data_IF_663710688900
#
_entry.id   IF_663710688900
#
_cell.length_a   1.000
_cell.length_b   1.000
_cell.length_c   1.000
_cell.angle_alpha   90.00
_cell.angle_beta   90.00
_cell.angle_gamma   90.00
#
_symmetry.space_group_name_H-M   'P 1'
#
loop_
_entity.id
_entity.type
_entity.pdbx_description
1 polymer ?
#
# COMPACT_ATOMS: atom_id res chain seq x y z
N UNK A 1 44.55 18.20 1.69
CA UNK A 1 43.46 17.44 0.53
C UNK A 1 44.29 16.57 -0.67
N UNK A 2 43.54 16.06 -0.97
CA UNK A 2 44.58 15.45 -2.55
C UNK A 2 43.57 16.23 -3.92
N UNK A 3 44.39 16.62 -4.81
CA UNK A 3 44.06 17.44 -6.07
C UNK A 3 44.23 16.51 -7.25
N UNK A 4 43.30 16.20 -8.36
CA UNK A 4 43.47 15.53 -9.38
C UNK A 4 43.79 16.20 -10.50
N UNK A 5 44.16 15.36 -11.73
CA UNK A 5 44.11 16.20 -12.99
C UNK A 5 42.72 16.95 -13.42
N UNK A 6 41.56 15.89 -12.88
CA UNK A 6 39.97 16.57 -13.96
C UNK A 6 39.57 18.17 -12.74
N UNK A 7 40.46 18.47 -11.92
CA UNK A 7 40.20 19.46 -10.95
C UNK A 7 39.26 19.18 -9.67
N UNK A 8 39.20 17.99 -9.41
CA UNK A 8 38.65 17.24 -8.27
C UNK A 8 39.66 17.93 -6.93
N UNK A 9 38.93 18.32 -5.99
CA UNK A 9 39.74 18.63 -4.88
C UNK A 9 39.06 17.95 -3.73
N UNK A 10 39.81 16.73 -2.94
CA UNK A 10 39.15 15.98 -2.38
C UNK A 10 40.25 16.18 -0.95
N UNK A 11 38.63 16.42 -0.13
CA UNK A 11 39.53 17.01 1.62
C UNK A 11 38.64 15.67 2.55
N UNK A 12 37.76 14.65 1.97
CA UNK A 12 37.68 13.93 3.18
C UNK A 12 38.02 12.85 3.67
N UNK A 13 37.34 12.86 4.95
CA UNK A 13 37.71 11.92 5.86
C UNK A 13 39.21 12.77 6.87
N UNK A 14 39.68 14.10 6.82
CA UNK A 14 40.72 14.69 7.43
C UNK A 14 40.05 15.21 9.26
N UNK A 15 38.95 14.97 9.42
CA UNK A 15 38.70 15.34 10.77
C UNK A 15 38.15 16.62 10.94
N UNK A 16 38.51 16.99 9.96
CA UNK A 16 38.50 18.58 10.05
C UNK A 16 37.54 19.31 10.09
N UNK A 17 37.40 20.47 10.86
CA UNK A 17 36.43 21.58 11.26
C UNK A 17 35.84 22.40 10.99
N UNK A 18 36.69 22.88 9.96
CA UNK A 18 36.02 24.30 9.48
C UNK A 18 36.32 23.43 7.79
N UNK A 19 35.64 24.25 6.49
CA UNK A 19 35.98 24.53 5.28
C UNK A 19 37.56 24.87 5.08
N UNK A 20 38.48 24.14 4.21
CA UNK A 20 39.88 24.79 3.90
C UNK A 20 39.72 25.70 3.09
N UNK A 21 40.25 26.78 3.65
CA UNK A 21 40.41 28.30 3.06
C UNK A 21 41.45 28.23 1.86
N UNK A 22 42.10 27.57 1.19
CA UNK A 22 42.71 27.78 -0.19
C UNK A 22 42.65 26.72 -1.29
N UNK A 23 40.83 26.35 -1.22
CA UNK A 23 40.57 25.52 -2.52
C UNK A 23 41.05 26.76 -3.76
N UNK A 24 41.54 25.78 -4.79
CA UNK A 24 42.23 26.28 -6.27
C UNK A 24 40.72 26.94 -6.71
N UNK A 25 40.58 27.88 -7.59
CA UNK A 25 39.05 28.58 -8.27
C UNK A 25 38.87 27.51 -9.15
N UNK A 26 39.62 26.96 -10.07
CA UNK A 26 39.51 26.29 -11.05
C UNK A 26 38.68 24.75 -10.89
N UNK A 27 38.60 24.59 -9.52
CA UNK A 27 37.80 23.41 -8.93
C UNK A 27 36.22 23.28 -9.57
N UNK A 28 36.15 21.95 -9.78
CA UNK A 28 34.65 21.71 -10.55
C UNK A 28 34.33 20.78 -9.41
N UNK A 29 35.10 19.78 -8.56
CA UNK A 29 34.52 18.92 -7.76
C UNK A 29 35.43 19.23 -6.28
N UNK A 30 34.23 19.51 -4.89
CA UNK A 30 35.23 19.71 -3.92
C UNK A 30 34.42 18.80 -3.16
N UNK A 31 35.01 17.50 -2.70
CA UNK A 31 34.56 16.81 -1.77
C UNK A 31 35.24 17.50 0.25
N UNK A 32 34.73 17.59 0.69
CA UNK A 32 34.75 17.36 1.95
C UNK A 32 33.84 16.56 3.17
N UNK A 33 33.40 15.82 2.48
CA UNK A 33 32.41 14.96 3.32
C UNK A 33 33.25 13.93 4.51
N UNK A 34 32.66 13.27 5.22
CA UNK A 34 33.12 12.86 6.91
C UNK A 34 33.96 13.38 7.10
N UNK A 35 33.74 14.53 7.77
CA UNK A 35 34.62 15.32 8.64
C UNK A 35 33.70 15.92 9.84
N UNK A 36 34.21 17.06 10.63
CA UNK A 36 33.69 17.80 11.78
C UNK A 36 33.36 18.83 11.44
N UNK A 37 32.73 19.05 10.49
CA UNK A 37 32.41 20.66 10.33
C UNK A 37 31.23 21.09 10.99
N UNK A 38 30.85 22.31 11.87
CA UNK A 38 29.68 22.36 12.45
C UNK A 38 29.02 23.26 12.16
N UNK A 39 29.12 24.38 11.15
CA UNK A 39 28.55 24.94 10.30
C UNK A 39 29.05 25.93 9.11
N UNK A 40 28.13 26.58 8.15
CA UNK A 40 28.81 27.54 7.59
C UNK A 40 28.45 28.73 7.31
N UNK A 41 29.55 29.86 7.21
CA UNK A 41 29.52 31.08 7.27
C UNK A 41 29.06 31.63 5.88
N UNK A 42 28.71 32.86 6.22
CA UNK A 42 28.62 33.92 4.61
C UNK A 42 29.68 33.65 4.17
N UNK A 43 29.67 33.90 2.38
CA UNK A 43 30.77 33.71 1.45
C UNK A 43 31.63 32.14 1.99
N UNK A 44 31.33 31.40 2.11
CA UNK A 44 32.75 30.40 2.52
C UNK A 44 32.71 29.46 1.37
N UNK A 45 32.56 30.03 -0.20
CA UNK A 45 33.62 29.06 -0.82
C UNK A 45 33.43 30.17 -1.73
N UNK A 46 35.05 31.29 -1.26
CA UNK A 46 34.98 32.40 -1.87
C UNK A 46 36.04 31.95 -3.48
N UNK A 47 35.12 32.48 -4.51
CA UNK A 47 36.04 32.33 -5.83
C UNK A 47 35.38 30.94 -6.40
N UNK A 48 35.08 30.09 -6.50
CA UNK A 48 34.59 28.70 -6.64
C UNK A 48 33.51 29.10 -7.67
N UNK A 49 33.76 29.43 -8.49
CA UNK A 49 32.58 29.90 -9.92
C UNK A 49 32.47 28.52 -10.88
N UNK A 50 33.51 27.84 -11.03
CA UNK A 50 33.40 27.01 -11.95
C UNK A 50 33.05 25.68 -10.85
N UNK A 51 32.55 25.50 -9.65
CA UNK A 51 32.19 24.32 -9.02
C UNK A 51 31.08 24.02 -9.65
N UNK A 52 30.54 22.64 -9.42
CA UNK A 52 29.84 21.98 -10.61
C UNK A 52 29.14 21.47 -9.52
N UNK A 53 29.72 20.82 -8.81
CA UNK A 53 29.60 19.79 -7.76
C UNK A 53 30.23 19.94 -6.19
N UNK A 54 29.72 19.58 -4.94
CA UNK A 54 30.00 20.17 -3.74
C UNK A 54 29.19 18.94 -2.71
N UNK A 55 30.06 18.28 -1.89
CA UNK A 55 29.98 17.19 -0.99
C UNK A 55 30.00 17.97 0.26
N UNK A 56 29.21 17.96 1.33
CA UNK A 56 29.56 18.28 2.54
C UNK A 56 28.87 17.22 3.52
N UNK A 57 28.30 15.78 2.78
CA UNK A 57 28.10 14.60 3.56
C UNK A 57 28.75 14.34 4.55
N UNK A 58 27.76 13.64 5.69
CA UNK A 58 28.69 12.77 7.07
C UNK A 58 29.67 14.16 7.74
N UNK A 59 29.06 15.36 8.23
CA UNK A 59 29.90 16.26 8.91
C UNK A 59 28.65 16.31 10.77
N UNK A 60 29.00 17.49 10.59
CA UNK A 60 28.17 17.46 11.99
C UNK A 60 27.54 19.42 11.68
N UNK A 61 27.08 19.55 10.27
CA UNK A 61 26.73 20.95 10.25
C UNK A 61 24.84 21.19 10.65
N UNK A 62 24.85 21.83 11.59
CA UNK A 62 24.00 22.10 12.31
C UNK A 62 23.00 23.88 11.81
N UNK A 63 23.79 24.73 11.39
CA UNK A 63 23.45 26.15 10.84
C UNK A 63 23.83 26.01 9.46
N UNK A 64 23.32 26.77 8.41
CA UNK A 64 24.03 27.69 7.30
C UNK A 64 23.70 28.92 7.35
N UNK A 65 24.10 29.96 7.75
CA UNK A 65 24.62 31.00 7.29
C UNK A 65 23.81 31.55 6.20
N UNK A 66 22.78 32.50 5.91
CA UNK A 66 22.09 33.48 4.71
C UNK A 66 23.83 33.37 4.13
N UNK A 67 23.72 33.42 2.31
CA UNK A 67 24.93 33.58 1.52
C UNK A 67 25.85 32.65 2.08
N UNK A 68 26.11 31.49 2.78
CA UNK A 68 27.13 30.59 2.67
C UNK A 68 27.26 30.19 1.32
N UNK A 69 26.67 30.19 0.42
CA UNK A 69 26.55 29.60 -0.96
C UNK A 69 27.02 30.80 -2.25
N UNK A 70 26.80 31.80 -1.89
CA UNK A 70 26.94 32.73 -2.78
C UNK A 70 28.16 32.55 -3.40
N UNK A 71 28.29 32.92 -4.76
CA UNK A 71 29.11 32.62 -6.04
C UNK A 71 29.09 31.44 -6.72
N UNK A 72 28.44 30.63 -6.18
CA UNK A 72 28.86 29.31 -6.53
C UNK A 72 27.36 28.85 -7.65
N UNK A 73 27.43 30.10 -8.56
CA UNK A 73 26.55 30.35 -9.77
C UNK A 73 26.46 28.88 -11.16
N UNK A 74 27.36 28.38 -10.79
CA UNK A 74 27.50 26.69 -11.68
C UNK A 74 26.91 25.74 -11.01
N UNK A 75 27.08 25.58 -10.22
CA UNK A 75 27.05 24.21 -9.02
C UNK A 75 25.76 24.02 -9.44
N UNK A 76 25.41 22.32 -9.70
CA UNK A 76 24.71 21.64 -9.91
C UNK A 76 23.88 20.66 -8.86
N UNK A 77 25.48 19.91 -7.79
CA UNK A 77 24.82 18.99 -6.65
C UNK A 77 25.42 19.64 -5.76
N UNK A 78 24.24 19.60 -4.92
CA UNK A 78 24.46 20.18 -3.45
C UNK A 78 24.78 18.87 -2.12
N UNK A 79 25.71 18.12 -2.13
CA UNK A 79 24.89 17.29 -1.08
C UNK A 79 25.42 17.68 0.28
N UNK A 80 24.57 18.01 0.99
CA UNK A 80 24.06 17.74 2.80
C UNK A 80 23.73 16.92 3.24
N UNK A 81 23.43 15.91 2.99
CA UNK A 81 23.14 14.32 3.65
C UNK A 81 23.87 14.09 5.01
N UNK A 82 23.56 13.37 5.97
CA UNK A 82 24.41 13.22 7.30
C UNK A 82 24.81 14.03 7.75
N UNK A 83 23.59 15.08 8.36
CA UNK A 83 24.71 16.37 9.21
C UNK A 83 23.08 16.85 10.06
N UNK A 84 23.23 17.77 10.96
CA UNK A 84 22.47 18.23 11.61
C UNK A 84 21.51 19.30 11.63
N UNK A 85 21.04 19.68 10.37
CA UNK A 85 20.37 20.55 10.09
C UNK A 85 18.90 20.38 11.05
N UNK A 86 18.36 21.27 11.31
CA UNK A 86 16.97 21.39 11.91
C UNK A 86 16.15 21.87 11.06
N UNK A 87 16.22 22.76 10.47
CA UNK A 87 15.02 23.70 9.72
C UNK A 87 16.15 24.09 7.95
N UNK A 88 15.00 24.18 7.27
CA UNK A 88 15.52 24.97 6.11
C UNK A 88 14.83 26.37 6.25
N UNK A 89 15.88 27.24 6.29
CA UNK A 89 15.17 28.70 5.99
C UNK A 89 15.49 29.45 4.84
N UNK A 90 14.52 30.58 5.02
CA UNK A 90 14.57 31.67 3.26
C UNK A 90 16.15 32.35 3.43
N UNK A 91 16.85 32.13 2.31
CA UNK A 91 17.88 32.52 1.71
C UNK A 91 19.59 31.82 2.52
N UNK A 92 18.90 30.66 2.44
CA UNK A 92 20.29 29.61 2.73
C UNK A 92 20.92 28.65 1.68
N UNK A 93 19.92 28.87 0.29
CA UNK A 93 20.00 27.89 -0.55
C UNK A 93 20.78 29.51 -1.69
N UNK A 94 20.69 30.56 -1.21
CA UNK A 94 21.20 31.45 -2.37
C UNK A 94 22.26 31.36 -3.35
N UNK A 95 22.67 32.02 -4.12
CA UNK A 95 23.77 31.95 -5.23
C UNK A 95 23.98 30.60 -6.41
N UNK A 96 22.92 30.23 -6.27
CA UNK A 96 23.27 28.31 -6.90
C UNK A 96 21.59 28.22 -7.93
N UNK A 97 21.80 29.44 -9.04
CA UNK A 97 20.91 29.33 -9.78
C UNK A 97 20.40 28.08 -10.60
N UNK A 98 22.06 27.44 -10.69
CA UNK A 98 21.98 26.01 -11.87
C UNK A 98 21.64 25.20 -11.24
N UNK A 99 21.22 25.01 -9.83
CA UNK A 99 21.41 24.01 -9.21
C UNK A 99 20.20 23.04 -9.58
N UNK A 100 20.61 21.69 -9.71
CA UNK A 100 20.10 20.22 -10.55
C UNK A 100 19.40 19.49 -9.12
N UNK A 101 20.35 19.07 -8.30
CA UNK A 101 20.32 18.06 -6.93
C UNK A 101 20.68 18.72 -6.12
N UNK A 102 19.81 18.35 -4.96
CA UNK A 102 19.82 18.92 -3.61
C UNK A 102 19.71 17.88 -2.45
N UNK A 103 20.56 17.05 -2.12
CA UNK A 103 20.51 16.61 -0.68
C UNK A 103 20.55 16.90 0.38
N UNK A 104 19.56 16.48 1.35
CA UNK A 104 19.61 17.05 2.88
C UNK A 104 19.21 15.62 3.53
N UNK A 105 18.98 14.84 3.30
CA UNK A 105 18.20 13.35 3.64
C UNK A 105 19.34 13.15 4.67
N UNK A 106 18.55 12.14 6.11
CA UNK A 106 19.20 11.94 7.50
C UNK A 106 19.79 13.37 7.89
N UNK A 107 19.15 14.39 7.96
CA UNK A 107 19.24 15.69 8.86
C UNK A 107 18.21 15.42 9.79
N UNK A 108 17.93 16.41 10.58
CA UNK A 108 16.46 16.44 12.14
C UNK A 108 16.04 17.51 11.16
N UNK A 109 15.56 17.84 10.14
CA UNK A 109 14.60 18.51 9.67
C UNK A 109 13.08 18.56 10.14
N UNK A 110 12.80 19.24 11.02
CA UNK A 110 11.14 19.57 11.08
C UNK A 110 10.17 20.09 10.65
N UNK A 111 11.10 21.79 10.27
CA UNK A 111 10.22 22.81 9.31
C UNK A 111 11.00 23.32 8.37
N UNK A 112 10.40 23.75 7.46
CA UNK A 112 10.84 24.39 6.11
C UNK A 112 10.22 25.70 5.89
N UNK A 113 10.81 27.04 6.05
CA UNK A 113 10.14 28.53 5.85
C UNK A 113 9.77 28.23 4.66
N UNK A 114 8.43 28.97 3.98
CA UNK A 114 8.41 29.44 2.97
C UNK A 114 9.37 30.19 1.75
N UNK A 115 8.83 29.86 1.13
CA UNK A 115 10.57 30.43 -0.06
C UNK A 115 11.61 30.27 -0.32
N UNK A 116 12.01 29.16 0.85
CA UNK A 116 13.10 28.54 1.24
C UNK A 116 13.67 28.17 0.05
N UNK A 117 12.95 28.09 -1.31
CA UNK A 117 13.50 26.86 -2.22
C UNK A 117 13.36 28.09 -3.74
N UNK A 118 13.15 29.33 -3.38
CA UNK A 118 12.93 30.55 -4.66
C UNK A 118 13.84 30.71 -5.40
N UNK A 119 15.10 30.35 -4.92
CA UNK A 119 16.31 30.95 -5.49
C UNK A 119 16.78 29.79 -6.40
N UNK A 120 15.87 28.66 -6.03
CA UNK A 120 16.29 27.55 -6.76
C UNK A 120 15.83 27.41 -8.06
N UNK A 121 15.77 27.69 -8.99
CA UNK A 121 14.59 27.68 -10.37
C UNK A 121 14.59 26.66 -10.84
N UNK A 122 15.89 25.56 -11.07
CA UNK A 122 16.33 24.78 -12.08
C UNK A 122 16.26 23.27 -11.73
N UNK A 123 16.04 23.42 -10.01
CA UNK A 123 15.58 22.04 -9.17
C UNK A 123 15.09 21.46 -9.97
N UNK A 124 15.28 19.81 -9.81
CA UNK A 124 14.96 18.98 -10.56
C UNK A 124 15.02 17.79 -9.56
N UNK A 125 15.60 17.79 -8.73
CA UNK A 125 15.40 16.62 -7.28
C UNK A 125 15.20 17.21 -6.06
N UNK A 126 15.02 16.31 -5.13
CA UNK A 126 15.01 17.23 -4.07
C UNK A 126 14.81 16.17 -3.05
N UNK A 127 15.62 15.72 -2.04
CA UNK A 127 15.88 14.34 -1.31
C UNK A 127 15.79 15.07 0.37
N UNK A 128 14.81 14.90 0.92
CA UNK A 128 14.61 15.40 2.44
C UNK A 128 14.14 13.92 3.25
N UNK A 129 14.97 13.15 2.32
CA UNK A 129 14.25 12.00 3.31
C UNK A 129 15.01 11.63 4.90
N UNK A 130 14.53 10.79 5.76
CA UNK A 130 14.57 10.50 6.77
C UNK A 130 14.91 11.94 7.95
N UNK A 131 14.30 12.56 7.87
CA UNK A 131 13.98 13.35 8.75
C UNK A 131 12.84 13.35 10.04
N UNK A 132 12.47 14.72 10.13
CA UNK A 132 11.38 14.88 11.46
C UNK A 132 10.24 15.68 10.58
N UNK A 133 9.81 15.78 9.68
CA UNK A 133 8.94 16.52 8.91
C UNK A 133 7.40 15.39 9.75
N UNK A 134 6.68 16.03 10.35
CA UNK A 134 5.43 15.65 10.79
C UNK A 134 3.91 16.19 9.51
N UNK A 135 3.91 17.24 9.13
CA UNK A 135 3.04 17.65 7.99
C UNK A 135 3.85 18.29 6.79
N UNK A 136 2.89 18.36 5.77
CA UNK A 136 3.21 18.77 4.77
C UNK A 136 2.51 20.05 4.16
N UNK A 137 2.99 21.58 4.52
CA UNK A 137 2.04 22.08 4.51
C UNK A 137 2.51 23.46 2.96
N UNK A 138 1.75 23.94 2.83
CA UNK A 138 1.40 24.75 1.45
C UNK A 138 2.29 26.10 1.46
N UNK A 139 3.31 25.75 0.04
CA UNK A 139 4.37 27.07 0.06
C UNK A 139 5.41 26.17 0.09
N UNK A 140 6.02 25.30 1.18
CA UNK A 140 7.17 24.38 1.02
C UNK A 140 7.82 24.78 -0.47
N UNK A 141 7.12 23.74 -1.24
CA UNK A 141 7.62 23.34 -2.53
C UNK A 141 7.15 24.11 -3.67
N UNK A 142 5.93 25.23 -3.72
CA UNK A 142 5.40 26.17 -4.53
C UNK A 142 6.45 26.63 -5.55
N UNK A 143 7.85 27.29 -5.19
CA UNK A 143 8.53 27.56 -6.38
C UNK A 143 9.32 26.94 -6.95
N UNK A 144 9.05 25.24 -7.02
CA UNK A 144 9.98 24.56 -7.62
C UNK A 144 9.03 23.61 -8.91
N UNK A 145 9.12 24.63 -9.72
CA UNK A 145 8.17 24.74 -10.92
C UNK A 145 8.69 23.69 -11.91
N UNK A 146 10.03 23.06 -11.69
CA UNK A 146 11.30 22.01 -12.42
C UNK A 146 11.45 20.71 -11.37
N UNK A 147 10.86 20.46 -10.49
CA UNK A 147 10.80 19.60 -9.64
C UNK A 147 10.36 18.20 -10.16
N UNK A 148 11.13 17.20 -10.55
CA UNK A 148 11.02 16.09 -11.03
C UNK A 148 10.93 15.17 -10.00
N UNK A 149 11.87 14.99 -9.23
CA UNK A 149 11.70 13.56 -7.71
C UNK A 149 11.77 14.87 -6.70
N UNK A 150 11.25 14.07 -5.79
CA UNK A 150 10.67 14.35 -4.54
C UNK A 150 10.25 13.40 -3.68
N UNK A 151 12.03 13.14 -2.65
CA UNK A 151 12.36 12.55 -1.55
C UNK A 151 11.57 12.81 -0.11
N UNK A 152 10.47 11.96 0.61
CA UNK A 152 10.06 12.52 1.64
C UNK A 152 10.09 11.48 2.34
N UNK A 153 10.53 10.08 2.12
CA UNK A 153 10.41 8.69 2.77
C UNK A 153 11.01 8.89 4.26
N UNK A 154 10.71 8.08 5.34
CA UNK A 154 11.45 8.06 6.52
C UNK A 154 11.39 9.46 7.67
N UNK A 155 10.43 10.55 6.68
CA UNK A 155 9.79 11.60 7.72
C UNK A 155 8.59 11.04 8.42
N UNK A 156 8.16 11.17 9.66
CA UNK A 156 6.78 11.04 10.42
C UNK A 156 5.60 11.53 9.41
N UNK A 157 5.97 11.87 8.79
CA UNK A 157 4.46 12.82 7.99
C UNK A 157 3.51 12.10 8.15
N UNK A 158 1.99 12.85 9.16
CA UNK A 158 1.21 12.16 9.54
C UNK A 158 -0.12 13.10 8.35
N UNK A 159 0.23 14.30 7.65
CA UNK A 159 -0.67 14.69 7.01
C UNK A 159 0.20 15.61 5.99
N UNK A 160 -1.04 16.06 5.31
CA UNK A 160 -0.39 16.61 3.87
C UNK A 160 -1.46 17.78 3.68
N UNK A 161 -1.36 18.71 3.53
CA UNK A 161 -2.28 19.66 3.22
C UNK A 161 -2.68 20.24 1.82
N UNK A 162 -3.94 20.35 1.50
CA UNK A 162 -4.28 20.96 0.14
C UNK A 162 -3.75 21.77 -0.56
N UNK A 163 -2.94 21.11 -2.11
CA UNK A 163 -2.32 22.74 -2.07
C UNK A 163 -1.13 22.44 -2.12
N UNK A 164 -0.61 21.10 -0.95
CA UNK A 164 0.96 21.45 -0.89
C UNK A 164 1.98 21.18 -1.86
N UNK A 165 1.56 20.96 -2.96
CA UNK A 165 2.12 20.14 -4.00
C UNK A 165 2.00 21.22 -5.68
N UNK A 166 1.22 22.21 -4.93
CA UNK A 166 0.59 23.08 -6.36
C UNK A 166 2.04 23.76 -6.51
N UNK A 167 2.48 24.02 -7.72
CA UNK A 167 2.83 24.93 -8.73
C UNK A 167 3.99 23.60 -9.31
N UNK A 168 3.94 22.37 -8.83
CA UNK A 168 5.23 21.39 -9.21
C UNK A 168 4.64 20.50 -10.32
N UNK A 169 5.09 21.44 -11.45
CA UNK A 169 3.94 21.27 -13.01
C UNK A 169 4.73 20.31 -13.44
N UNK A 170 6.25 19.56 -12.60
CA UNK A 170 6.98 18.69 -13.95
C UNK A 170 7.37 17.38 -12.62
N UNK A 171 6.66 17.57 -11.39
CA UNK A 171 6.71 16.27 -11.00
C UNK A 171 6.04 15.01 -11.48
N UNK A 172 7.27 13.97 -11.18
CA UNK A 172 7.00 12.71 -11.93
C UNK A 172 7.46 11.58 -10.44
N UNK A 173 8.13 11.62 -9.88
CA UNK A 173 8.53 10.51 -8.63
C UNK A 173 7.51 10.95 -7.34
N UNK A 174 7.59 10.67 -6.53
CA UNK A 174 6.71 11.04 -4.79
C UNK A 174 7.35 10.19 -4.32
N UNK A 175 8.04 10.22 -3.50
CA UNK A 175 8.67 9.18 -2.34
C UNK A 175 7.97 9.43 -1.10
N UNK A 176 6.85 8.50 0.08
CA UNK A 176 6.50 8.87 0.92
C UNK A 176 6.82 7.65 1.81
N UNK A 177 7.74 6.61 1.72
CA UNK A 177 7.95 5.24 1.83
C UNK A 177 8.28 5.86 3.52
N UNK A 178 7.52 4.61 4.53
CA UNK A 178 8.18 4.82 5.53
C UNK A 178 7.38 6.19 6.82
N UNK A 179 6.22 6.41 5.92
CA UNK A 179 5.70 7.81 6.88
C UNK A 179 4.45 7.35 7.54
N UNK A 180 3.73 8.24 8.29
CA UNK A 180 2.64 8.15 9.43
C UNK A 180 1.43 8.21 8.67
N UNK A 181 1.08 8.52 7.24
CA UNK A 181 0.28 8.38 6.62
C UNK A 181 -0.94 7.62 6.92
N UNK A 182 -1.98 8.35 7.67
CA UNK A 182 -3.22 7.50 8.23
C UNK A 182 -4.42 7.17 6.92
N UNK A 183 -4.13 8.60 5.79
CA UNK A 183 -5.64 8.94 5.05
C UNK A 183 -5.00 9.37 3.79
N UNK A 184 -5.54 8.81 2.13
CA UNK A 184 -5.77 9.35 1.43
C UNK A 184 -7.13 10.12 0.96
N UNK A 185 -6.77 11.05 0.67
CA UNK A 185 -8.44 12.13 -0.09
C UNK A 185 -8.04 12.50 -1.73
N UNK A 186 -8.77 12.98 -2.75
CA UNK A 186 -8.87 13.51 -3.33
C UNK A 186 -8.02 14.61 -3.74
N UNK A 187 -8.10 15.50 -2.52
CA UNK A 187 -7.46 16.43 -2.85
C UNK A 187 -5.60 16.47 -1.71
N UNK A 188 -5.45 15.32 -1.55
CA UNK A 188 -4.10 14.90 -0.60
C UNK A 188 -2.78 15.06 -1.54
N UNK A 189 -3.30 14.69 -3.32
CA UNK A 189 -1.69 15.50 -4.01
C UNK A 189 -2.28 16.29 -5.20
N UNK A 190 -3.40 17.20 -4.91
CA UNK A 190 -3.73 18.44 -5.60
C UNK A 190 -2.28 19.12 -6.26
N UNK A 191 -2.29 19.71 -7.43
CA UNK A 191 -1.08 20.36 -7.79
C UNK A 191 0.01 19.71 -8.63
N UNK A 192 0.39 18.09 -8.35
CA UNK A 192 0.97 17.10 -8.77
C UNK A 192 0.42 16.20 -10.27
N UNK A 193 0.22 17.24 -11.02
CA UNK A 193 -0.93 16.24 -12.45
C UNK A 193 0.24 16.21 -13.47
N UNK A 194 1.39 15.95 -12.90
CA UNK A 194 2.48 15.45 -13.98
C UNK A 194 3.16 14.39 -13.28
N UNK A 195 2.37 14.03 -12.10
CA UNK A 195 2.77 12.84 -11.46
C UNK A 195 2.85 11.34 -12.42
N UNK A 196 3.99 10.14 -12.36
CA UNK A 196 3.78 9.33 -13.06
C UNK A 196 3.99 8.11 -11.74
N UNK A 197 4.72 8.32 -10.91
CA UNK A 197 4.93 7.59 -9.73
C UNK A 197 4.78 7.57 -8.26
N UNK A 198 4.03 7.04 -7.17
CA UNK A 198 3.82 7.33 -6.27
C UNK A 198 4.02 6.31 -5.20
N UNK A 199 4.60 6.30 -4.86
CA UNK A 199 5.07 5.20 -3.41
C UNK A 199 4.98 5.90 -1.82
N UNK A 200 3.93 5.03 -1.61
CA UNK A 200 3.41 5.32 -0.37
C UNK A 200 3.42 3.93 0.13
N UNK A 201 4.35 2.85 1.04
CA UNK A 201 4.76 1.65 1.08
C UNK A 201 5.37 1.88 2.75
N UNK A 202 5.01 0.38 3.98
CA UNK A 202 5.55 0.43 4.98
C UNK A 202 5.16 2.00 5.69
N UNK A 203 3.53 2.35 5.12
CA UNK A 203 3.63 3.51 6.24
C UNK A 203 1.98 2.77 6.87
N UNK A 204 1.29 3.69 7.91
CA UNK A 204 0.18 3.59 8.35
C UNK A 204 -1.28 3.84 7.75
N UNK A 205 -0.93 3.78 6.16
CA UNK A 205 -2.36 3.60 5.57
C UNK A 205 -3.14 2.91 5.82
N UNK A 206 -4.51 3.57 6.07
CA UNK A 206 -6.13 2.93 6.39
C UNK A 206 -6.97 3.05 5.57
N UNK A 207 -6.93 3.97 5.07
CA UNK A 207 -8.39 4.55 4.30
C UNK A 207 -7.86 5.29 2.51
N UNK A 208 -7.88 4.76 1.77
CA UNK A 208 -7.83 5.65 0.49
C UNK A 208 -9.67 5.96 -0.24
N UNK A 209 -9.86 7.43 0.23
CA UNK A 209 -11.21 7.98 -0.05
C UNK A 209 -11.29 7.62 -1.82
N UNK A 210 -13.06 7.48 -2.22
CA UNK A 210 -13.47 7.52 -3.47
C UNK A 210 -12.47 8.11 -4.49
N UNK A 211 -12.03 8.55 -5.33
CA UNK A 211 -11.91 9.17 -6.24
C UNK A 211 -10.42 9.79 -5.92
N UNK A 212 -9.67 9.44 -5.10
CA UNK A 212 -8.52 10.08 -3.94
C UNK A 212 -7.33 10.16 -5.51
N UNK A 213 -7.21 9.33 -6.74
CA UNK A 213 -6.31 9.42 -7.30
C UNK A 213 -6.85 10.34 -9.00
N UNK A 214 -8.33 10.81 -9.01
CA UNK A 214 -8.92 11.71 -10.03
C UNK A 214 -7.99 13.03 -10.86
N UNK A 215 -7.26 13.18 -9.94
CA UNK A 215 -6.67 14.50 -10.17
C UNK A 215 -5.13 14.06 -10.34
N UNK A 216 -4.30 12.68 -10.73
CA UNK A 216 -3.43 12.36 -10.82
C UNK A 216 -3.45 11.63 -12.12
N UNK A 217 -4.03 12.19 -13.69
CA UNK A 217 -4.06 11.83 -15.11
C UNK A 217 -2.70 10.98 -15.62
N UNK A 218 -1.39 11.08 -15.23
CA UNK A 218 -0.51 11.30 -15.56
C UNK A 218 0.22 9.55 -14.79
N UNK A 219 -0.85 8.94 -14.23
CA UNK A 219 -0.19 8.33 -12.72
C UNK A 219 -0.35 6.88 -13.45
N UNK A 220 1.31 6.13 -13.49
CA UNK A 220 1.48 5.07 -14.08
C UNK A 220 1.92 4.22 -12.92
N UNK A 221 2.76 4.59 -12.11
CA UNK A 221 2.91 3.03 -11.51
C UNK A 221 2.68 3.64 -9.63
N UNK A 222 1.57 2.85 -9.13
CA UNK A 222 1.15 3.16 -7.47
C UNK A 222 1.67 1.99 -6.97
N UNK A 223 2.23 1.94 -6.10
CA UNK A 223 3.25 1.13 -4.54
C UNK A 223 2.57 1.70 -3.34
N UNK A 224 1.81 0.90 -2.83
CA UNK A 224 0.95 1.11 -1.56
C UNK A 224 0.67 0.14 -0.45
N UNK A 225 2.26 -1.13 -0.89
CA UNK A 225 2.22 -2.61 -0.11
C UNK A 225 2.67 -2.12 1.24
N UNK A 226 2.21 -3.14 2.01
CA UNK A 226 2.93 -3.12 3.62
C UNK A 226 2.37 -1.93 4.24
N UNK A 227 0.77 -1.67 4.40
CA UNK A 227 -0.12 -0.41 4.90
C UNK A 227 -0.92 -1.37 5.70
N UNK A 228 -1.65 -0.56 6.09
CA UNK A 228 -2.78 -1.31 7.50
C UNK A 228 -4.11 -1.04 6.67
N UNK A 229 -4.25 -1.25 4.84
CA UNK A 229 -5.55 -1.20 4.90
C UNK A 229 -6.68 -2.40 4.81
N UNK A 230 -8.02 -1.88 5.47
CA UNK A 230 -8.13 -3.24 5.33
C UNK A 230 -9.83 -3.08 4.97
N UNK A 231 -10.02 -2.67 3.39
CA UNK A 231 -11.28 -2.28 2.48
C UNK A 231 -10.64 -1.08 1.70
N UNK A 232 -10.86 -1.86 0.27
CA UNK A 232 -10.87 -0.90 -0.97
C UNK A 232 -12.32 -0.60 -1.53
N UNK A 233 -12.53 0.77 -0.93
CA UNK A 233 -14.00 1.21 -1.17
C UNK A 233 -14.29 1.12 -2.60
N UNK A 234 -15.47 1.07 -3.50
CA UNK A 234 -15.83 1.40 -4.60
C UNK A 234 -15.63 2.48 -5.03
N UNK A 235 -14.67 2.46 -6.28
CA UNK A 235 -14.52 4.06 -6.88
C UNK A 235 -13.06 4.56 -6.03
N UNK A 236 -12.33 3.79 -5.46
CA UNK A 236 -11.03 3.96 -5.43
C UNK A 236 -10.43 4.18 -6.25
N UNK A 237 -10.02 2.99 -7.15
CA UNK A 237 -9.58 3.34 -8.39
C UNK A 237 -10.20 3.69 -9.63
N UNK A 238 -10.52 4.79 -10.05
CA UNK A 238 -11.40 5.35 -10.91
C UNK A 238 -10.93 6.24 -11.81
N UNK A 239 -11.04 6.59 -12.91
CA UNK A 239 -10.53 7.37 -13.82
C UNK A 239 -8.82 7.92 -13.51
N UNK A 240 -8.37 6.55 -14.34
CA UNK A 240 -6.63 6.29 -14.30
C UNK A 240 -6.51 5.68 -15.30
N UNK A 241 -6.58 6.52 -16.62
CA UNK A 241 -5.99 6.08 -17.66
C UNK A 241 -4.65 5.32 -18.08
N UNK A 242 -3.68 5.89 -17.56
CA UNK A 242 -2.61 5.64 -17.68
C UNK A 242 -1.74 4.90 -17.07
N UNK A 243 -2.41 4.19 -15.78
CA UNK A 243 -2.18 3.28 -14.67
C UNK A 243 -1.76 1.88 -15.25
N UNK A 244 -0.38 1.69 -15.23
CA UNK A 244 0.04 0.46 -15.48
C UNK A 244 0.25 -0.88 -14.09
N UNK A 245 0.83 -0.23 -12.62
CA UNK A 245 0.85 -1.14 -11.92
C UNK A 245 0.47 -0.23 -10.92
N UNK A 246 -0.07 -1.44 -10.06
CA UNK A 246 -0.83 -1.25 -8.92
C UNK A 246 -0.18 -2.21 -7.72
N UNK A 247 0.44 -2.02 -6.58
CA UNK A 247 0.84 -3.32 -5.73
C UNK A 247 -0.32 -2.29 -4.45
N UNK A 248 -1.01 -3.57 -3.61
CA UNK A 248 -1.46 -3.53 -2.64
C UNK A 248 -1.13 -4.82 -1.79
N UNK A 249 0.00 -5.50 -2.10
CA UNK A 249 0.28 -6.49 -1.23
C UNK A 249 0.45 -6.28 0.16
N UNK A 250 0.27 -7.20 1.03
CA UNK A 250 0.68 -7.06 2.34
C UNK A 250 -0.45 -6.20 3.12
N UNK A 251 -1.42 -5.71 2.91
CA UNK A 251 -1.99 -4.51 3.42
C UNK A 251 -3.29 -5.73 3.84
N UNK A 252 -3.78 -6.11 5.18
CA UNK A 252 -4.63 -6.81 5.83
C UNK A 252 -6.59 -6.79 5.26
N UNK A 253 -6.53 -6.68 4.10
CA UNK A 253 -8.40 -6.49 3.25
C UNK A 253 -9.09 -7.86 3.68
N UNK A 254 -8.57 -8.50 4.08
CA UNK A 254 -9.19 -9.59 4.44
C UNK A 254 -11.21 -10.02 3.48
N UNK A 255 -10.97 -9.25 2.54
CA UNK A 255 -12.63 -9.21 1.62
C UNK A 255 -11.94 -7.93 0.70
N UNK A 256 -12.23 -8.86 -0.65
CA UNK A 256 -12.06 -7.94 -2.03
C UNK A 256 -13.88 -7.30 -2.41
N UNK A 257 -14.50 -6.29 -2.37
CA UNK A 257 -15.93 -5.77 -2.42
C UNK A 257 -16.15 -6.08 -3.62
N UNK A 258 -17.39 -5.74 -3.79
CA UNK A 258 -17.73 -5.65 -5.48
C UNK A 258 -17.55 -4.22 -5.89
N UNK A 259 -17.15 -4.27 -7.53
CA UNK A 259 -16.33 -3.46 -7.88
C UNK A 259 -15.25 -2.07 -7.33
N UNK A 260 -14.38 -3.16 -6.11
CA UNK A 260 -13.25 -2.38 -5.69
C UNK A 260 -12.27 -1.95 -6.90
N UNK A 261 -12.06 -3.07 -8.14
CA UNK A 261 -11.53 -2.58 -9.20
C UNK A 261 -12.33 -2.31 -10.91
N UNK A 262 -12.17 -1.91 -11.51
CA UNK A 262 -12.73 -1.50 -12.64
C UNK A 262 -11.97 -2.29 -13.37
N UNK A 263 -11.49 -3.36 -13.85
CA UNK A 263 -10.22 -3.64 -14.20
C UNK A 263 -10.54 -3.30 -15.84
N UNK A 264 -11.57 -3.71 -16.49
CA UNK A 264 -12.25 -3.03 -17.75
C UNK A 264 -11.87 -1.72 -17.82
N UNK A 265 -12.28 -0.74 -17.32
CA UNK A 265 -12.11 1.09 -17.23
C UNK A 265 -10.31 1.22 -16.59
N UNK A 266 -9.80 0.23 -16.57
CA UNK A 266 -8.05 0.21 -16.43
C UNK A 266 -7.48 -0.44 -17.46
N UNK A 267 -7.95 0.32 -18.65
CA UNK A 267 -7.25 -0.33 -19.68
C UNK A 267 -5.81 -0.63 -20.20
N UNK A 268 -4.95 0.36 -19.34
CA UNK A 268 -3.49 0.23 -19.32
C UNK A 268 -2.60 -0.79 -17.98
N UNK A 269 -3.62 -1.01 -17.32
CA UNK A 269 -3.08 -1.73 -15.76
C UNK A 269 -2.30 -3.53 -16.93
N UNK A 270 -1.13 -3.28 -16.32
CA UNK A 270 -0.11 -4.26 -16.42
C UNK A 270 0.06 -5.47 -15.39
N UNK A 271 0.02 -4.61 -14.22
CA UNK A 271 -0.04 -5.20 -13.17
C UNK A 271 -0.75 -5.17 -11.85
N UNK A 272 -1.48 -6.17 -11.37
CA UNK A 272 -2.53 -5.61 -10.62
C UNK A 272 -2.07 -6.95 -9.28
N UNK A 273 -1.15 -6.76 -7.89
CA UNK A 273 -0.80 -7.02 -6.87
C UNK A 273 -1.69 -7.03 -5.72
N UNK A 274 -2.28 -8.14 -4.88
CA UNK A 274 -2.88 -8.44 -4.20
C UNK A 274 -2.67 -9.81 -3.46
N UNK A 275 -1.41 -9.68 -3.63
CA UNK A 275 -0.76 -11.28 -2.68
C UNK A 275 -0.41 -10.87 -1.17
N UNK A 276 -0.25 -11.82 -0.49
CA UNK A 276 -0.05 -11.52 1.24
C UNK A 276 -1.35 -10.33 2.02
N UNK A 277 -2.45 -10.37 1.32
CA UNK A 277 -3.64 -8.88 1.55
C UNK A 277 -4.23 -10.20 2.78
N UNK A 278 -4.58 -11.42 3.24
CA UNK A 278 -4.94 -12.20 3.91
C UNK A 278 -6.70 -12.24 3.42
N UNK A 279 -6.68 -12.21 2.33
CA UNK A 279 -7.86 -12.30 1.60
C UNK A 279 -8.41 -14.10 1.95
N UNK A 280 -9.51 -13.66 2.79
CA UNK A 280 -10.69 -14.78 2.89
C UNK A 280 -11.95 -15.16 1.78
N UNK A 281 -12.29 -14.13 1.33
CA UNK A 281 -13.37 -14.00 0.23
C UNK A 281 -13.45 -12.96 -0.80
N UNK A 282 -13.82 -13.22 -1.97
CA UNK A 282 -14.02 -12.18 -3.59
C UNK A 282 -15.39 -12.12 -3.70
N UNK A 283 -15.72 -10.97 -3.46
CA UNK A 283 -17.28 -11.01 -3.72
C UNK A 283 -17.26 -11.29 -5.51
N UNK A 284 -18.52 -11.68 -5.81
CA UNK A 284 -19.13 -11.30 -7.42
C UNK A 284 -19.03 -10.27 -7.99
N UNK A 285 -18.26 -10.01 -9.52
CA UNK A 285 -17.49 -8.99 -9.47
C UNK A 285 -16.65 -8.05 -9.06
N UNK A 286 -16.17 -8.36 -7.90
CA UNK A 286 -15.20 -7.35 -7.37
C UNK A 286 -13.83 -6.64 -8.25
N UNK A 287 -13.65 -7.45 -9.38
CA UNK A 287 -12.65 -7.01 -10.54
C UNK A 287 -12.98 -6.45 -11.52
N UNK A 288 -14.87 -6.22 -11.57
CA UNK A 288 -15.23 -6.55 -13.17
C UNK A 288 -15.85 -7.39 -13.22
N UNK A 289 -17.17 -7.47 -14.01
CA UNK A 289 -18.06 -9.00 -14.53
C UNK A 289 -17.86 -9.19 -15.87
N UNK A 290 -17.26 -8.47 -16.74
CA UNK A 290 -17.34 -8.48 -17.80
C UNK A 290 -16.01 -8.95 -18.46
N UNK A 291 -15.38 -9.50 -20.11
CA UNK A 291 -14.59 -9.77 -20.30
C UNK A 291 -13.46 -8.21 -20.58
N UNK A 292 -12.43 -8.46 -20.26
CA UNK A 292 -11.34 -7.24 -20.54
C UNK A 292 -10.87 -6.81 -21.78
N UNK A 293 -11.53 -7.63 -22.99
CA UNK A 293 -11.66 -7.22 -24.65
C UNK A 293 -12.90 -7.63 -25.10
N UNK A 294 -12.97 -6.90 -26.23
CA UNK A 294 -14.48 -7.35 -27.13
C UNK A 294 -14.09 -7.76 -28.15
N UNK A 295 -12.69 -7.84 -28.45
CA UNK A 295 -12.28 -7.52 -30.19
C UNK A 295 -10.84 -8.75 -29.88
N UNK A 296 -10.45 -9.39 -31.03
CA UNK A 296 -9.75 -10.38 -31.31
C UNK A 296 -8.13 -9.92 -30.76
N UNK A 297 -7.79 -8.38 -31.04
CA UNK A 297 -6.45 -7.63 -31.10
C UNK A 297 -6.53 -7.43 -29.52
N UNK A 298 -6.23 -8.12 -28.49
CA UNK A 298 -6.37 -7.46 -26.83
C UNK A 298 -4.62 -7.49 -27.35
N UNK A 299 -3.99 -6.94 -27.00
CA UNK A 299 -2.55 -6.12 -26.78
C UNK A 299 -2.49 -6.00 -25.62
N UNK A 300 -3.15 -6.78 -24.45
CA UNK A 300 -2.90 -6.61 -22.95
C UNK A 300 -2.71 -8.27 -21.95
N UNK A 301 -1.80 -8.15 -21.44
CA UNK A 301 -1.46 -8.63 -20.66
C UNK A 301 -1.18 -8.37 -19.23
N UNK A 302 -2.47 -9.05 -18.17
CA UNK A 302 -2.56 -8.56 -16.76
C UNK A 302 -2.07 -9.74 -15.87
N UNK A 303 -0.92 -9.04 -15.62
CA UNK A 303 -0.80 -10.01 -14.30
C UNK A 303 -1.52 -9.39 -12.88
N UNK A 304 -2.28 -10.37 -12.39
CA UNK A 304 -3.53 -10.65 -11.13
C UNK A 304 -2.69 -11.81 -10.40
N UNK A 305 -1.98 -10.80 -8.89
CA UNK A 305 -1.49 -11.88 -8.14
C UNK A 305 -2.20 -11.41 -6.57
N UNK A 306 -2.72 -12.47 -6.52
CA UNK A 306 -3.56 -13.50 -5.77
C UNK A 306 -2.99 -14.37 -4.63
N UNK A 307 -1.44 -14.45 -4.58
CA UNK A 307 -0.89 -15.31 -3.88
C UNK A 307 -0.83 -15.12 -2.29
N UNK A 308 -0.34 -16.08 -1.94
CA UNK A 308 -0.31 -16.14 -0.26
C UNK A 308 -1.76 -15.28 0.30
N UNK A 309 -2.71 -15.92 0.16
CA UNK A 309 -4.05 -15.02 0.47
C UNK A 309 -4.19 -16.76 0.98
N UNK A 310 -5.75 -16.42 2.03
CA UNK A 310 -6.87 -16.94 2.71
C UNK A 310 -7.72 -17.65 1.74
N UNK A 311 -7.69 -17.89 0.49
CA UNK A 311 -9.62 -18.17 -0.34
C UNK A 311 -8.99 -19.47 -0.35
N UNK A 312 -10.28 -19.83 0.13
CA UNK A 312 -10.90 -21.44 -0.52
C UNK A 312 -11.30 -21.40 -1.80
N UNK A 313 -12.32 -20.61 -2.55
CA UNK A 313 -12.92 -20.60 -3.02
C UNK A 313 -12.43 -19.04 -4.16
N UNK A 314 -13.02 -19.22 -5.53
CA UNK A 314 -13.14 -17.83 -6.02
C UNK A 314 -14.26 -17.75 -6.92
N UNK A 315 -15.14 -16.43 -7.30
CA UNK A 315 -16.65 -16.18 -7.75
C UNK A 315 -16.35 -16.40 -9.12
N UNK A 316 -17.50 -16.73 -9.81
CA UNK A 316 -17.98 -17.40 -11.34
C UNK A 316 -17.09 -16.04 -12.30
N UNK A 317 -17.14 -14.86 -11.84
CA UNK A 317 -16.89 -13.81 -12.32
C UNK A 317 -15.06 -13.68 -12.86
N UNK A 318 -14.89 -14.56 -12.62
CA UNK A 318 -13.02 -14.93 -12.83
C UNK A 318 -13.04 -15.42 -14.24
N UNK A 319 -13.96 -16.18 -14.91
CA UNK A 319 -14.24 -16.95 -15.97
C UNK A 319 -14.08 -15.80 -17.13
N UNK A 320 -14.81 -15.18 -16.81
CA UNK A 320 -15.05 -13.96 -17.70
C UNK A 320 -13.92 -12.99 -18.03
N UNK A 321 -12.94 -12.77 -17.12
CA UNK A 321 -11.65 -12.21 -16.98
C UNK A 321 -10.56 -13.15 -17.54
N UNK A 322 -11.39 -14.75 -17.44
CA UNK A 322 -10.49 -15.49 -18.56
C UNK A 322 -10.49 -15.70 -19.92
N UNK A 323 -11.77 -15.63 -20.37
CA UNK A 323 -11.74 -15.70 -21.35
C UNK A 323 -12.06 -14.84 -23.21
N UNK A 324 -10.74 -13.69 -22.26
CA UNK A 324 -10.05 -12.86 -23.56
C UNK A 324 -9.60 -13.97 -24.36
N UNK A 325 -9.41 -13.82 -25.82
CA UNK A 325 -8.92 -14.52 -26.65
C UNK A 325 -7.20 -14.66 -26.40
N UNK A 326 -6.50 -15.40 -26.91
CA UNK A 326 -5.51 -16.21 -26.11
C UNK A 326 -4.48 -16.21 -27.56
N UNK A 327 -4.02 -14.90 -28.07
CA UNK A 327 -3.06 -15.17 -28.96
C UNK A 327 -2.09 -14.82 -28.09
N UNK A 328 -0.49 -15.52 -28.33
CA UNK A 328 0.69 -15.87 -28.15
C UNK A 328 1.06 -14.94 -26.97
N UNK A 329 0.91 -14.48 -25.77
CA UNK A 329 1.23 -14.00 -24.22
C UNK A 329 -0.21 -12.64 -24.09
N UNK A 330 -1.41 -12.68 -24.53
CA UNK A 330 -2.10 -12.04 -24.17
C UNK A 330 -3.39 -12.46 -23.41
N UNK A 331 -3.86 -11.56 -22.24
CA UNK A 331 -4.78 -11.87 -21.37
C UNK A 331 -4.66 -11.80 -19.72
N UNK A 332 -4.56 -12.63 -19.32
CA UNK A 332 -4.73 -12.33 -17.64
C UNK A 332 -3.92 -13.87 -17.03
N UNK A 333 -2.69 -13.54 -16.63
CA UNK A 333 -2.00 -14.01 -15.85
C UNK A 333 -2.19 -14.33 -14.51
N UNK A 334 -2.80 -15.18 -13.90
CA UNK A 334 -3.03 -15.77 -12.38
C UNK A 334 -1.76 -15.88 -11.57
N UNK A 335 -1.55 -15.55 -10.24
CA UNK A 335 -1.03 -16.24 -9.31
C UNK A 335 -1.58 -16.32 -8.57
N UNK A 336 -2.23 -17.56 -7.69
CA UNK A 336 -3.20 -18.44 -6.61
C UNK A 336 -2.49 -18.88 -6.00
N UNK A 337 -0.99 -19.37 -5.89
CA UNK A 337 -0.04 -20.03 -5.22
C UNK A 337 -0.18 -19.41 -3.54
N UNK A 338 -0.01 -20.44 -2.66
CA UNK A 338 -0.46 -20.47 -1.04
C UNK A 338 -1.42 -20.03 -0.89
N UNK A 339 -2.88 -20.01 -1.67
CA UNK A 339 -3.98 -20.07 -1.16
C UNK A 339 -4.33 -21.65 -0.96
N UNK A 340 -5.49 -21.84 -0.12
CA UNK A 340 -6.27 -23.13 0.58
C UNK A 340 -7.68 -23.28 -0.39
N UNK A 341 -7.36 -23.52 -1.55
CA UNK A 341 -8.89 -24.07 -2.33
C UNK A 341 -9.37 -24.69 -2.19
N UNK A 342 -10.60 -24.87 -1.48
CA UNK A 342 -11.25 -26.18 -1.33
C UNK A 342 -12.01 -26.58 -2.36
N UNK A 343 -11.33 -27.79 -3.12
CA UNK A 343 -12.18 -28.46 -4.23
C UNK A 343 -13.53 -29.04 -3.90
N UNK A 344 -14.58 -28.29 -4.09
CA UNK A 344 -15.66 -28.80 -3.75
C UNK A 344 -17.09 -28.32 -5.03
N UNK A 345 -17.79 -27.97 -4.80
CA UNK A 345 -19.00 -27.89 -5.53
C UNK A 345 -19.20 -26.27 -6.04
N UNK A 346 -18.72 -25.27 -5.08
CA UNK A 346 -18.36 -24.51 -5.63
C UNK A 346 -17.60 -23.78 -7.23
N UNK A 347 -16.78 -24.67 -6.91
CA UNK A 347 -15.47 -24.47 -8.15
C UNK A 347 -16.00 -25.54 -9.45
N UNK A 348 -16.84 -26.07 -9.25
CA UNK A 348 -18.16 -26.48 -10.65
C UNK A 348 -17.45 -25.96 -11.96
N UNK A 349 -18.05 -24.63 -11.62
CA UNK A 349 -18.32 -23.61 -13.07
C UNK A 349 -16.57 -23.25 -12.88
N UNK A 350 -16.09 -23.21 -12.51
CA UNK A 350 -14.49 -22.81 -12.63
C UNK A 350 -13.24 -23.79 -12.82
N UNK A 351 -13.77 -25.12 -13.00
CA UNK A 351 -13.26 -26.48 -13.44
C UNK A 351 -12.95 -26.44 -15.05
N UNK A 352 -14.07 -25.39 -15.49
CA UNK A 352 -14.07 -25.72 -17.50
C UNK A 352 -13.98 -24.47 -17.95
N UNK A 353 -13.02 -23.83 -16.60
CA UNK A 353 -12.85 -21.86 -17.50
C UNK A 353 -11.03 -22.23 -17.59
N UNK A 354 -10.81 -22.39 -19.03
CA UNK A 354 -9.61 -21.70 -19.77
C UNK A 354 -8.69 -20.69 -19.63
N UNK A 355 -8.06 -20.16 -19.00
CA UNK A 355 -6.70 -21.10 -18.73
C UNK A 355 -6.46 -21.08 -16.82
N UNK A 356 -7.84 -20.43 -16.75
CA UNK A 356 -7.73 -20.08 -15.12
C UNK A 356 -7.82 -21.78 -14.28
N UNK A 357 -8.60 -22.38 -14.36
CA UNK A 357 -8.68 -23.81 -13.68
C UNK A 357 -6.91 -24.32 -13.61
N UNK A 358 -6.30 -24.25 -14.62
CA UNK A 358 -4.79 -24.40 -14.61
C UNK A 358 -4.11 -23.54 -13.56
N UNK A 359 -4.37 -22.48 -12.72
CA UNK A 359 -4.05 -22.06 -11.56
C UNK A 359 -4.49 -22.12 -9.55
N UNK A 360 -5.63 -22.54 -10.32
CA UNK A 360 -6.21 -23.45 -9.16
C UNK A 360 -5.38 -24.53 -8.78
N UNK A 361 -4.84 -24.17 -7.28
CA UNK A 361 -4.38 -25.42 -6.52
C UNK A 361 -4.64 -26.22 -5.55
N UNK A 362 -5.82 -27.80 -5.49
CA UNK A 362 -6.43 -27.87 -4.13
C UNK A 362 -5.85 -28.43 -3.04
N UNK A 363 -6.09 -27.54 -1.88
CA UNK A 363 -5.67 -27.82 -0.62
C UNK A 363 -6.60 -28.59 0.28
N UNK A 364 -7.62 -28.87 -0.43
CA UNK A 364 -9.13 -29.42 0.57
C UNK A 364 -9.85 -30.21 -0.85
N UNK A 365 -10.36 -31.54 -1.02
CA UNK A 365 -10.28 -32.47 -0.23
C UNK A 365 -8.87 -33.19 0.33
N UNK A 366 -8.59 -34.30 1.43
CA UNK A 366 -7.22 -34.64 0.52
C UNK A 366 -7.24 -35.53 0.20
N UNK A 367 -8.62 -36.20 -0.67
CA UNK A 367 -8.03 -37.10 -1.79
C UNK A 367 -8.27 -36.12 -3.11
N UNK A 368 -8.01 -34.66 -3.12
CA UNK A 368 -7.98 -34.09 -4.41
C UNK A 368 -6.41 -33.04 -4.63
N UNK A 369 -6.19 -33.25 -2.90
CA UNK A 369 -4.86 -32.60 -2.57
C UNK A 369 -3.47 -32.24 -3.70
N UNK A 370 -3.20 -31.26 -3.75
CA UNK A 370 -2.27 -30.61 -4.87
C UNK A 370 -2.57 -30.69 -5.94
N UNK A 371 -3.50 -31.11 -6.33
CA UNK A 371 -4.10 -31.75 -8.22
C UNK A 371 -4.52 -30.18 -8.95
N UNK A 372 -4.44 -29.89 -10.01
CA UNK A 372 -4.60 -28.47 -10.31
C UNK A 372 -6.24 -29.10 -10.68
N UNK A 373 -6.86 -27.64 -10.87
CA UNK A 373 -8.66 -27.90 -11.47
C UNK A 373 -8.79 -28.39 -12.60
N UNK A 374 -7.78 -27.95 -13.19
CA UNK A 374 -8.43 -28.34 -14.56
C UNK A 374 -7.73 -30.27 -15.06
N UNK A 375 -7.38 -30.73 -14.09
CA UNK A 375 -7.45 -32.14 -13.87
C UNK A 375 -8.33 -33.02 -12.93
N UNK A 376 -9.29 -32.61 -12.73
CA UNK A 376 -10.66 -32.79 -11.89
C UNK A 376 -11.54 -33.03 -12.85
N UNK A 377 -12.22 -34.21 -12.59
CA UNK A 377 -13.68 -34.34 -13.39
C UNK A 377 -14.86 -33.35 -12.39
N UNK A 378 -15.63 -32.53 -13.19
CA UNK A 378 -16.78 -31.36 -12.79
C UNK A 378 -17.65 -32.72 -11.93
N UNK A 379 -17.50 -33.97 -11.44
CA UNK A 379 -18.28 -34.75 -10.97
C UNK A 379 -17.40 -35.29 -9.57
N UNK A 380 -16.55 -35.03 -9.86
CA UNK A 380 -15.67 -35.09 -8.49
C UNK A 380 -15.56 -34.41 -7.62
N UNK A 381 -16.28 -32.81 -7.82
CA UNK A 381 -16.25 -31.97 -6.85
C UNK A 381 -17.25 -31.40 -6.51
N UNK A 382 -17.35 -32.15 -5.60
CA UNK A 382 -19.10 -32.74 -4.09
C UNK A 382 -19.10 -31.46 -3.37
N UNK A 383 -20.04 -31.62 -2.80
CA UNK A 383 -20.28 -31.04 -1.55
C UNK A 383 -21.31 -31.94 -0.98
N UNK A 384 -21.20 -32.05 0.57
CA UNK A 384 -22.01 -32.77 1.25
C UNK A 384 -23.05 -31.89 2.43
N UNK A 385 -24.09 -32.06 2.23
CA UNK A 385 -25.25 -30.98 2.92
C UNK A 385 -24.53 -30.84 4.84
N UNK A 386 -24.73 -29.95 5.26
CA UNK A 386 -24.04 -30.38 6.93
C UNK A 386 -25.66 -31.15 7.63
N UNK A 387 -25.04 -31.60 8.93
CA UNK A 387 -25.55 -32.15 9.81
C UNK A 387 -25.33 -32.11 11.00
N UNK A 388 -26.28 -31.58 11.74
CA UNK A 388 -25.81 -31.48 13.11
C UNK A 388 -25.83 -33.05 13.77
N UNK A 389 -24.81 -33.32 14.51
CA UNK A 389 -24.41 -34.23 14.95
C UNK A 389 -24.81 -34.50 16.40
N UNK A 390 -24.62 -33.46 16.98
CA UNK A 390 -24.88 -32.98 18.47
C UNK A 390 -25.23 -31.86 18.72
N UNK A 391 -26.20 -31.95 19.17
CA UNK A 391 -27.21 -30.22 19.98
C UNK A 391 -27.08 -30.42 21.55
N UNK A 392 -26.44 -30.17 22.51
CA UNK A 392 -26.44 -30.18 23.59
C UNK A 392 -26.35 -28.97 24.32
N UNK A 393 -27.66 -29.27 25.70
CA UNK A 393 -27.56 -28.08 26.24
C UNK A 393 -26.93 -28.51 27.85
N UNK A 394 -25.77 -27.98 28.02
CA UNK A 394 -25.26 -28.08 29.65
C UNK A 394 -25.36 -26.74 30.52
N UNK A 395 -25.80 -27.24 31.64
CA UNK A 395 -26.10 -26.41 33.06
C UNK A 395 -24.74 -26.50 33.76
N UNK A 396 -23.87 -25.50 33.94
CA UNK A 396 -22.94 -25.85 35.49
C UNK A 396 -23.27 -24.54 35.92
N UNK A 397 -23.80 -24.37 37.45
CA UNK A 397 -24.27 -24.10 38.27
C UNK A 397 -25.54 -22.85 37.17
N UNK A 398 -25.17 -21.33 36.93
CA UNK A 398 -25.91 -20.36 36.87
C UNK A 398 -24.91 -20.31 34.83
N UNK A 399 -24.19 -20.82 34.48
CA UNK A 399 -23.53 -20.92 33.44
C UNK A 399 -24.63 -21.64 32.22
N UNK A 400 -24.65 -21.80 31.39
CA UNK A 400 -25.55 -22.48 29.98
C UNK A 400 -24.44 -22.50 28.62
N UNK A 401 -24.06 -23.80 28.57
CA UNK A 401 -22.95 -23.76 27.59
C UNK A 401 -24.30 -24.77 26.09
N UNK A 402 -24.20 -24.17 24.86
CA UNK A 402 -24.99 -24.95 24.11
C UNK A 402 -24.25 -25.45 22.91
N UNK A 403 -23.72 -26.67 22.76
CA UNK A 403 -23.12 -27.14 21.66
C UNK A 403 -23.52 -27.21 20.58
N UNK A 404 -23.27 -26.76 19.56
CA UNK A 404 -24.45 -27.13 17.96
C UNK A 404 -22.42 -27.47 16.98
N UNK A 405 -22.33 -29.09 17.27
CA UNK A 405 -21.59 -30.01 16.10
C UNK A 405 -22.10 -30.09 14.98
N UNK A 406 -21.59 -29.62 13.69
CA UNK A 406 -22.14 -29.93 12.40
C UNK A 406 -20.47 -30.92 11.55
N UNK A 407 -20.91 -31.70 10.97
CA UNK A 407 -20.09 -32.27 9.83
C UNK A 407 -20.85 -32.04 8.44
N UNK A 408 -20.36 -31.70 7.47
CA UNK A 408 -20.43 -31.29 6.23
C UNK A 408 -18.99 -30.99 5.48
N UNK A 409 -19.67 -30.68 4.17
CA UNK A 409 -18.04 -30.40 3.23
C UNK A 409 -18.16 -29.54 2.37
N UNK A 410 -18.10 -28.07 2.08
CA UNK A 410 -17.09 -27.69 2.80
C UNK A 410 -17.74 -27.81 4.21
N UNK A 411 -17.13 -27.25 4.93
CA UNK A 411 -16.74 -26.93 6.59
C UNK A 411 -17.57 -26.10 6.80
N UNK A 412 -19.18 -26.61 7.55
CA UNK A 412 -20.22 -25.43 7.48
C UNK A 412 -20.29 -24.25 8.66
N UNK A 413 -20.79 -23.44 8.20
CA UNK A 413 -20.81 -22.00 9.25
C UNK A 413 -21.50 -22.50 10.24
N UNK A 414 -21.62 -21.98 11.46
CA UNK A 414 -22.50 -22.21 12.33
C UNK A 414 -23.35 -20.81 12.70
N UNK A 415 -24.70 -20.67 13.06
CA UNK A 415 -25.22 -19.82 13.57
C UNK A 415 -26.46 -20.11 14.21
N UNK A 416 -26.45 -19.06 15.31
CA UNK A 416 -27.69 -19.09 16.02
C UNK A 416 -29.09 -17.92 16.76
N UNK A 417 -29.87 -18.57 16.70
CA UNK A 417 -31.05 -17.86 17.00
C UNK A 417 -31.45 -17.92 18.65
N UNK A 418 -31.81 -16.97 19.47
CA UNK A 418 -31.90 -16.66 20.38
C UNK A 418 -33.19 -16.04 20.59
N UNK A 419 -34.16 -16.72 22.06
CA UNK A 419 -35.31 -15.90 22.44
C UNK A 419 -35.27 -14.84 22.27
N UNK A 420 -34.98 -13.51 22.33
CA UNK A 420 -34.61 -12.22 22.36
C UNK A 420 -34.20 -11.63 21.32
N UNK A 421 -33.75 -12.63 20.46
CA UNK A 421 -33.43 -11.71 18.74
C UNK A 421 -33.85 -12.63 17.55
N UNK A 422 -35.29 -11.94 17.35
CA UNK A 422 -35.46 -12.50 16.07
C UNK A 422 -34.72 -12.56 14.46
N UNK A 423 -33.30 -11.98 14.91
CA UNK A 423 -32.11 -11.38 13.94
C UNK A 423 -31.28 -12.84 14.15
N UNK A 424 -30.09 -13.33 13.31
CA UNK A 424 -28.91 -13.82 13.03
C UNK A 424 -27.99 -13.30 13.37
N UNK A 425 -27.78 -13.95 14.82
CA UNK A 425 -26.54 -13.62 15.29
C UNK A 425 -24.90 -13.98 14.92
N UNK A 426 -24.60 -13.43 13.96
CA UNK A 426 -23.61 -13.79 13.35
C UNK A 426 -22.24 -13.36 13.81
N UNK A 427 -22.46 -12.68 14.88
CA UNK A 427 -21.15 -12.14 15.59
C UNK A 427 -21.08 -10.86 16.66
N UNK A 428 -22.27 -11.04 17.37
CA UNK A 428 -22.45 -10.12 18.55
C UNK A 428 -22.21 -10.80 19.92
N UNK A 429 -20.92 -10.59 20.10
CA UNK A 429 -20.92 -10.85 21.81
C UNK A 429 -21.74 -9.87 22.51
N UNK A 430 -23.10 -9.79 23.20
CA UNK A 430 -23.80 -8.93 24.29
C UNK A 430 -23.42 -9.48 25.27
N UNK A 431 -23.62 -9.00 26.23
CA UNK A 431 -23.41 -8.91 27.68
C UNK A 431 -23.68 -9.83 28.20
N UNK A 432 -22.89 -11.03 28.19
CA UNK A 432 -23.54 -12.43 29.17
C UNK A 432 -23.37 -13.60 27.91
N UNK A 433 -23.05 -13.24 26.55
CA UNK A 433 -23.12 -14.34 25.86
C UNK A 433 -22.01 -14.35 25.04
N UNK A 434 -21.31 -15.29 24.99
CA UNK A 434 -20.27 -15.49 24.04
C UNK A 434 -20.31 -16.84 23.55
N UNK A 435 -19.96 -16.68 21.78
CA UNK A 435 -19.54 -17.65 20.75
C UNK A 435 -18.07 -18.35 21.32
N UNK A 436 -18.17 -19.67 21.40
CA UNK A 436 -17.09 -20.37 21.49
C UNK A 436 -16.17 -21.27 20.10
N UNK A 437 -15.68 -21.61 20.23
CA UNK A 437 -14.73 -22.06 19.19
C UNK A 437 -15.56 -23.72 18.27
N UNK A 438 -16.10 -23.97 17.52
CA UNK A 438 -16.74 -25.18 17.06
C UNK A 438 -17.81 -24.28 16.85
N UNK A 439 -18.56 -23.64 17.30
CA UNK A 439 -19.96 -23.03 16.96
C UNK A 439 -20.97 -23.22 18.24
N UNK A 440 -20.04 -23.16 19.22
CA UNK A 440 -20.73 -23.09 20.54
C UNK A 440 -21.15 -22.12 21.36
N UNK A 441 -22.78 -21.71 22.16
CA UNK A 441 -23.15 -20.77 22.61
C UNK A 441 -23.16 -20.80 23.72
N UNK A 442 -22.31 -19.90 24.71
CA UNK A 442 -22.24 -20.10 26.24
C UNK A 442 -23.06 -19.01 26.36
N UNK A 443 -23.96 -19.24 27.42
CA UNK A 443 -24.58 -17.75 28.51
C UNK A 443 -24.25 -17.65 29.72
N UNK A 444 -23.33 -16.91 30.16
CA UNK A 444 -23.05 -16.43 31.90
C UNK A 444 -23.89 -15.96 32.98
N UNK A 445 -24.30 -16.83 33.89
CA UNK A 445 -25.13 -15.47 35.01
C UNK A 445 -26.69 -15.81 34.37
N UNK A 446 -26.83 -16.95 33.59
CA UNK A 446 -28.38 -17.65 33.06
C UNK A 446 -29.47 -16.97 34.48
N UNK A 447 -30.73 -15.86 33.53
CA UNK A 447 -31.81 -15.54 34.57
C UNK A 447 -32.95 -16.28 33.79
N UNK A 448 -33.98 -16.27 34.51
CA UNK A 448 -35.67 -16.36 33.61
C UNK A 448 -35.50 -15.83 32.01
N UNK A 449 -34.84 -14.44 32.08
CA UNK A 449 -34.94 -13.91 30.81
C UNK A 449 -34.39 -14.78 29.74
N UNK A 450 -33.17 -15.60 30.29
CA UNK A 450 -32.57 -16.01 29.16
C UNK A 450 -33.60 -17.58 28.46
N UNK A 451 -34.34 -18.03 29.75
CA UNK A 451 -35.30 -18.94 29.41
C UNK A 451 -36.15 -18.99 28.01
N UNK A 452 -36.15 -20.16 27.22
CA UNK A 452 -36.74 -19.88 25.58
C UNK A 452 -36.31 -20.56 24.70
N UNK A 453 -36.88 -20.80 23.59
CA UNK A 453 -36.05 -21.44 22.37
C UNK A 453 -34.86 -21.14 21.71
N UNK A 454 -33.78 -22.03 21.53
CA UNK A 454 -32.78 -21.62 20.81
C UNK A 454 -32.67 -22.48 19.73
N UNK A 455 -32.17 -22.03 18.18
CA UNK A 455 -32.11 -22.91 17.15
C UNK A 455 -30.82 -22.85 16.56
N UNK A 456 -30.25 -23.58 16.69
CA UNK A 456 -28.75 -23.87 16.12
C UNK A 456 -29.26 -24.35 14.34
N UNK A 457 -28.36 -23.43 13.60
CA UNK A 457 -28.34 -23.56 12.44
C UNK A 457 -27.11 -24.08 11.57
N UNK A 458 -26.93 -25.04 10.81
CA UNK A 458 -25.69 -25.07 10.31
C UNK A 458 -25.64 -24.98 8.71
N UNK A 459 -24.68 -24.13 8.27
CA UNK A 459 -24.47 -23.98 6.74
C UNK A 459 -23.70 -24.15 6.01
N UNK A 460 -24.00 -24.85 4.70
CA UNK A 460 -22.62 -25.11 3.62
C UNK A 460 -23.19 -24.69 2.26
N UNK A 461 -22.76 -24.58 0.85
CA UNK A 461 -23.05 -24.64 -0.53
C UNK A 461 -23.68 -25.81 -0.30
N UNK A 462 -23.57 -27.28 0.05
CA UNK A 462 -24.59 -28.19 -0.23
C UNK A 462 -25.73 -28.13 0.11
N UNK A 463 -26.16 -27.17 1.77
CA UNK A 463 -27.59 -27.11 1.49
C UNK A 463 -27.38 -26.66 3.65
N UNK A 464 -28.62 -27.10 3.93
CA UNK A 464 -28.47 -26.45 5.86
C UNK A 464 -29.46 -27.35 6.41
N UNK A 465 -29.03 -27.65 8.12
CA UNK A 465 -29.19 -28.29 8.57
C UNK A 465 -29.94 -27.58 9.90
N UNK A 466 -30.71 -27.96 10.51
CA UNK A 466 -31.30 -27.00 11.81
C UNK A 466 -31.28 -28.04 13.09
N UNK A 467 -31.41 -27.35 14.28
CA UNK A 467 -32.01 -28.28 15.33
C UNK A 467 -32.22 -26.88 16.16
N UNK A 468 -33.52 -27.31 16.79
CA UNK A 468 -34.26 -26.40 18.30
C UNK A 468 -33.69 -27.22 19.29
N UNK A 469 -33.46 -26.31 20.52
CA UNK A 469 -33.66 -27.05 21.92
C UNK A 469 -34.39 -25.94 22.63
N UNK A 470 -34.88 -26.16 23.94
CA UNK A 470 -35.46 -25.18 24.72
C UNK A 470 -34.46 -25.20 25.97
N UNK A 471 -34.15 -23.90 26.53
CA UNK A 471 -33.52 -23.83 27.34
C UNK A 471 -34.93 -23.42 28.92
N UNK A 472 -34.87 -24.33 29.82
CA UNK A 472 -35.53 -23.84 31.03
C UNK A 472 -34.45 -23.73 32.15
N UNK A 473 -34.67 -21.96 32.46
CA UNK A 473 -33.66 -21.31 33.57
C UNK A 473 -34.28 -21.16 34.78
#
# INVERSE_FOLDING_TARGET
CACDSFNTVDCSNRGAKDVPDQVPPNTVILRINNNKIQGLVQNQFPGLSSLLSLDLSNNSISYVKQGAFSGLGSLTHLRLANNKLSSVRAGVFDGMPSLDSLTLSNNVVQDIEEGSFVHLPRLTTLDLSNGLLVDIEVGYFTPLANLQRLHLSGNPIQRIRNGSFQGLAQLQDLYLIGTDLIEIWPETFSGAASLQSLYVRDSKLRRIAPGSFFMLPRLSHLDIRNNTLHVIETGTFTNMPNIMSVDLSYNPLSTLKRFAFNLKGLSTLRLCNLSNARLEYVEENALGGEPLCEDFLCDRTLQLDLSNNNLETLPNSFCNLSQTPMFIGEGVVFSLAGNRFSCDCRLRKLASCYPLAGYVRCAAPPVLQYKLLNTISVGNLNCTSPRIDRFVLQQDGRNVTMFCNATGFPEPAISWKTPASQEDTRNREDAGRQMKGRGSLTILDASGEDGGTYGCTATNPGGQDSRIGYLAV
#
